data_IF_845883233378
#
_entry.id   IF_845883233378
#
_cell.length_a   1.000
_cell.length_b   1.000
_cell.length_c   1.000
_cell.angle_alpha   90.00
_cell.angle_beta   90.00
_cell.angle_gamma   90.00
#
_symmetry.space_group_name_H-M   'P 1'
#
loop_
_entity.id
_entity.type
_entity.pdbx_description
1 polymer ?
#
# COMPACT_ATOMS: atom_id res chain seq x y z
N UNK A 1 -10.29 5.18 26.53
CA UNK A 1 -9.70 6.01 25.21
C UNK A 1 -8.17 5.33 25.09
N UNK A 2 -8.07 5.22 23.60
CA UNK A 2 -6.56 4.95 23.36
C UNK A 2 -6.02 6.54 23.12
N UNK A 3 -5.39 6.93 23.24
CA UNK A 3 -4.32 8.36 22.32
C UNK A 3 -4.71 8.38 20.46
N UNK A 4 -5.02 8.70 20.74
CA UNK A 4 -4.80 9.58 19.36
C UNK A 4 -3.32 10.50 19.32
N UNK A 5 -2.42 9.55 18.67
CA UNK A 5 -1.19 9.63 18.42
C UNK A 5 -1.38 10.65 17.29
N UNK A 6 -1.59 11.91 17.77
CA UNK A 6 -1.25 13.49 16.75
C UNK A 6 -0.27 13.85 16.26
N UNK A 7 0.23 12.63 15.15
CA UNK A 7 1.38 12.99 14.32
C UNK A 7 1.43 14.09 13.55
N UNK A 8 2.37 15.13 13.41
CA UNK A 8 2.66 16.14 12.81
C UNK A 8 2.69 16.39 11.55
N UNK A 9 3.48 15.80 11.16
CA UNK A 9 3.60 15.38 9.61
C UNK A 9 3.56 13.99 9.24
N UNK A 10 3.84 13.68 8.23
CA UNK A 10 3.74 12.58 7.04
C UNK A 10 5.41 11.85 7.61
N UNK A 11 6.48 12.77 7.51
CA UNK A 11 7.85 11.87 8.10
C UNK A 11 7.55 11.07 9.77
N UNK A 12 6.29 11.39 10.78
CA UNK A 12 6.60 11.30 12.18
C UNK A 12 5.61 10.25 11.97
N UNK A 13 4.66 9.68 10.86
CA UNK A 13 3.70 8.56 10.65
C UNK A 13 4.61 7.26 10.23
N UNK A 14 5.40 7.76 9.23
CA UNK A 14 6.33 6.80 8.45
C UNK A 14 7.41 6.29 9.64
N UNK A 15 8.12 7.22 10.44
CA UNK A 15 8.82 6.91 11.59
C UNK A 15 8.10 5.95 12.43
N UNK A 16 7.13 5.75 12.27
CA UNK A 16 6.08 4.94 13.30
C UNK A 16 5.92 3.98 12.92
N UNK A 17 5.49 3.71 11.80
CA UNK A 17 4.80 2.63 10.75
C UNK A 17 6.11 1.75 10.76
N UNK A 18 7.27 2.64 9.78
CA UNK A 18 8.32 1.86 9.09
C UNK A 18 8.89 0.14 9.85
N UNK A 19 9.19 0.24 11.05
CA UNK A 19 9.38 -0.83 11.95
C UNK A 19 8.60 -2.30 11.76
N UNK A 20 7.24 -1.39 12.39
CA UNK A 20 6.27 -2.58 11.63
C UNK A 20 5.90 -3.31 10.53
N UNK A 21 6.09 -2.24 9.25
CA UNK A 21 5.93 -2.83 8.25
C UNK A 21 7.12 -3.79 7.68
N UNK A 22 8.11 -3.51 8.41
CA UNK A 22 9.64 -4.57 8.07
C UNK A 22 9.09 -5.79 7.97
N UNK A 23 8.96 -5.39 9.93
CA UNK A 23 8.65 -6.68 10.74
C UNK A 23 7.64 -8.00 9.87
N UNK A 24 6.77 -6.90 9.70
CA UNK A 24 5.79 -7.81 8.62
C UNK A 24 5.95 -8.36 7.18
N UNK A 25 6.93 -7.60 6.68
CA UNK A 25 7.38 -8.06 5.57
C UNK A 25 8.23 -9.29 5.34
N UNK A 26 8.96 -9.33 6.83
CA UNK A 26 10.25 -10.63 6.92
C UNK A 26 9.37 -11.21 7.50
N UNK A 27 8.00 -11.14 7.73
CA UNK A 27 6.96 -12.57 8.25
C UNK A 27 7.79 -12.54 10.06
N UNK A 28 8.16 -11.16 10.67
CA UNK A 28 8.63 -11.49 12.13
C UNK A 28 7.29 -10.66 12.78
N UNK A 29 6.26 -10.57 12.33
CA UNK A 29 5.18 -9.86 12.56
C UNK A 29 3.68 -10.22 11.99
N UNK A 30 2.74 -11.11 13.01
CA UNK A 30 1.47 -11.03 12.22
C UNK A 30 0.97 -9.74 12.04
N UNK A 31 -0.02 -9.97 11.15
CA UNK A 31 -0.96 -9.04 10.63
C UNK A 31 -2.05 -9.11 10.27
N UNK A 32 -3.04 -8.52 11.32
CA UNK A 32 -4.41 -8.92 10.74
C UNK A 32 -5.00 -8.66 9.44
N UNK A 33 -5.89 -9.22 8.63
CA UNK A 33 -6.74 -9.14 7.94
C UNK A 33 -7.17 -8.06 7.17
N UNK A 34 -7.19 -6.86 6.56
CA UNK A 34 -7.61 -5.71 6.68
C UNK A 34 -8.45 -5.62 5.01
N UNK A 35 -9.11 -4.92 5.06
CA UNK A 35 -10.18 -5.03 3.82
C UNK A 35 -9.88 -5.12 2.31
N UNK A 36 -9.97 -5.61 1.22
CA UNK A 36 -9.31 -5.81 0.15
C UNK A 36 -9.30 -4.54 -0.19
N UNK A 37 -10.14 -2.94 -0.34
CA UNK A 37 -10.00 -1.90 -0.90
C UNK A 37 -8.25 -1.72 -0.53
N UNK A 38 -7.96 -1.93 1.03
CA UNK A 38 -6.11 -1.06 1.20
C UNK A 38 -5.25 -1.69 0.42
N UNK A 39 -5.40 -3.19 -0.50
CA UNK A 39 -4.35 -3.41 -1.16
C UNK A 39 -4.60 -2.71 -1.96
N UNK A 40 -5.90 -2.66 -3.06
CA UNK A 40 -6.04 -2.26 -3.85
C UNK A 40 -5.64 -0.52 -4.16
N UNK A 41 -6.15 0.02 -3.08
CA UNK A 41 -5.75 1.59 -3.04
C UNK A 41 -4.00 1.68 -2.61
N UNK A 42 -3.48 1.41 -1.72
CA UNK A 42 -1.94 1.31 -1.83
C UNK A 42 -1.32 0.48 -2.74
N UNK A 43 -1.83 -0.52 -3.78
CA UNK A 43 -1.19 -0.80 -4.86
C UNK A 43 -1.43 0.30 -6.31
N UNK A 44 -2.14 0.56 -6.20
CA UNK A 44 -2.68 2.21 -7.09
C UNK A 44 -1.71 2.56 -6.57
N UNK A 45 -1.43 3.30 -5.50
CA UNK A 45 -0.84 4.57 -4.99
C UNK A 45 0.96 3.99 -5.60
N UNK A 46 1.19 2.76 -5.07
CA UNK A 46 2.65 2.66 -6.23
C UNK A 46 2.18 2.23 -7.09
N UNK A 47 1.33 2.22 -7.98
CA UNK A 47 1.30 2.54 -9.19
C UNK A 47 1.48 3.50 -10.00
N UNK A 48 0.82 4.43 -9.66
CA UNK A 48 0.50 6.47 -10.03
C UNK A 48 2.16 6.70 -9.94
N UNK A 49 2.64 6.89 -9.27
CA UNK A 49 4.36 7.59 -9.38
C UNK A 49 5.19 6.78 -10.39
N UNK A 50 5.10 5.82 -10.52
CA UNK A 50 5.92 5.01 -11.88
C UNK A 50 7.15 4.55 -11.45
N UNK A 51 7.80 4.81 -10.05
CA UNK A 51 8.78 4.94 -9.29
C UNK A 51 8.74 4.43 -8.15
N UNK A 52 9.90 3.93 -7.79
CA UNK A 52 9.69 3.73 -5.51
C UNK A 52 9.90 4.64 -4.89
N UNK A 53 9.23 4.35 -3.96
CA UNK A 53 8.78 5.57 -2.88
C UNK A 53 8.95 4.87 -1.56
N UNK A 54 8.91 6.12 -0.97
CA UNK A 54 9.16 5.85 0.57
C UNK A 54 8.52 5.43 1.32
N UNK A 55 8.18 5.25 2.99
CA UNK A 55 6.30 4.93 3.26
C UNK A 55 5.92 6.24 3.67
N UNK A 56 6.79 7.50 4.03
CA UNK A 56 6.16 8.95 3.87
C UNK A 56 5.68 8.93 2.54
N UNK A 57 6.46 9.03 1.48
CA UNK A 57 5.95 9.35 0.18
C UNK A 57 4.64 8.88 -0.65
N UNK A 58 4.51 7.12 0.50
CA UNK A 58 3.24 5.94 0.20
C UNK A 58 2.24 6.69 0.59
N UNK A 59 2.36 7.24 2.13
CA UNK A 59 1.54 8.01 3.13
C UNK A 59 0.76 9.27 2.75
N UNK A 60 1.96 10.14 1.94
CA UNK A 60 1.32 11.38 1.18
C UNK A 60 0.46 11.44 0.56
N UNK A 61 1.02 10.28 -0.98
CA UNK A 61 0.21 9.81 -1.98
C UNK A 61 -1.09 9.05 -1.73
N UNK A 62 -1.11 8.38 -1.08
CA UNK A 62 -2.87 7.78 -0.59
C UNK A 62 -3.24 9.26 -0.16
N UNK A 63 -3.20 9.77 0.83
CA UNK A 63 -3.96 10.91 1.21
C UNK A 63 -4.40 11.98 0.03
N UNK A 64 -3.67 11.86 -0.75
CA UNK A 64 -3.65 12.65 -2.10
C UNK A 64 -4.56 12.25 -2.90
N UNK A 65 -4.07 11.11 -3.43
CA UNK A 65 -5.47 10.23 -4.13
C UNK A 65 -6.68 10.05 -3.62
N UNK A 66 -6.98 9.59 -2.59
CA UNK A 66 -7.76 9.37 -1.61
C UNK A 66 -8.86 10.05 -1.08
N UNK A 67 -8.24 11.46 -0.37
CA UNK A 67 -8.32 11.85 0.58
C UNK A 67 -8.47 11.22 2.20
N UNK A 68 -7.31 10.24 2.32
CA UNK A 68 -7.28 9.88 3.51
C UNK A 68 -5.96 9.34 3.85
N UNK A 69 -5.97 8.69 5.40
CA UNK A 69 -4.44 8.37 5.42
C UNK A 69 -4.39 6.91 6.07
N UNK A 70 -3.66 5.82 5.28
CA UNK A 70 -3.67 4.29 5.75
C UNK A 70 -3.32 4.49 7.38
N UNK A 71 -3.74 3.44 8.14
CA UNK A 71 -3.27 2.84 9.32
C UNK A 71 -2.52 2.11 9.25
N UNK A 72 -1.35 1.89 10.06
CA UNK A 72 -0.47 1.20 9.97
C UNK A 72 -0.67 -0.73 9.85
N UNK A 73 -2.12 -0.93 10.25
CA UNK A 73 -2.61 -2.26 9.79
C UNK A 73 -2.49 -2.46 8.18
N UNK A 74 -3.46 -1.51 7.55
CA UNK A 74 -3.59 -1.44 6.48
C UNK A 74 -2.42 -1.36 5.40
N UNK A 75 -1.27 -1.03 6.05
CA UNK A 75 -0.03 -0.87 4.96
C UNK A 75 0.89 -1.95 4.91
N UNK A 76 0.89 -2.47 6.29
CA UNK A 76 1.83 -3.80 6.33
C UNK A 76 0.57 -4.87 5.70
N UNK A 77 -0.77 -5.07 5.74
CA UNK A 77 -1.40 -5.84 4.98
C UNK A 77 -1.19 -5.66 3.54
N UNK A 78 -1.19 -4.57 2.75
CA UNK A 78 -1.12 -4.34 1.83
C UNK A 78 -0.10 -4.67 0.96
N UNK A 79 1.02 -4.57 2.15
CA UNK A 79 2.60 -4.25 1.48
C UNK A 79 2.28 -6.08 1.31
N UNK A 80 2.34 -7.10 2.66
CA UNK A 80 2.27 -8.52 2.35
C UNK A 80 1.50 -8.93 1.64
N UNK A 81 0.54 -8.48 1.02
CA UNK A 81 -0.31 -9.36 0.19
C UNK A 81 0.19 -8.75 -1.27
N UNK A 82 0.72 -7.83 -1.76
CA UNK A 82 1.26 -7.35 -2.99
C UNK A 82 2.72 -8.08 -2.84
N UNK A 83 3.56 -8.28 -1.82
CA UNK A 83 4.57 -9.65 -1.92
C UNK A 83 3.95 -10.79 -2.07
N UNK A 84 2.93 -11.13 -1.32
CA UNK A 84 2.36 -12.53 -1.77
C UNK A 84 2.43 -12.89 -3.07
N UNK A 85 1.58 -11.79 -3.79
CA UNK A 85 1.31 -12.11 -5.40
C UNK A 85 2.58 -12.17 -6.46
N UNK A 86 4.08 -11.55 -5.69
CA UNK A 86 4.76 -11.48 -6.35
C UNK A 86 4.99 -9.68 -6.74
N UNK A 87 4.19 -9.15 -6.72
CA UNK A 87 4.32 -7.69 -7.24
C UNK A 87 4.77 -6.67 -6.52
N UNK A 88 4.82 -6.75 -5.37
CA UNK A 88 6.45 -5.61 -4.19
C UNK A 88 7.53 -5.59 -4.64
N UNK A 89 7.81 -4.68 -5.39
CA UNK A 89 9.84 -4.45 -5.28
C UNK A 89 9.73 -3.61 -4.08
N UNK A 90 11.26 -4.20 -3.43
CA UNK A 90 11.30 -3.64 -2.12
C UNK A 90 13.40 -3.20 -2.47
N UNK A 91 13.53 -1.92 -2.24
CA UNK A 91 14.97 -1.24 -2.25
C UNK A 91 15.42 -0.57 -0.91
N UNK A 92 16.22 -1.27 -0.72
CA UNK A 92 16.25 -0.47 1.12
C UNK A 92 14.83 -0.22 1.54
N UNK A 93 15.03 0.72 1.82
CA UNK A 93 13.47 1.59 2.46
C UNK A 93 12.54 2.10 1.82
N UNK A 94 12.73 1.90 0.32
CA UNK A 94 11.67 2.04 -0.78
C UNK A 94 11.05 0.83 -1.58
N UNK A 95 9.85 0.96 -2.00
CA UNK A 95 8.78 0.69 -2.59
C UNK A 95 7.84 0.43 -3.43
N UNK A 96 8.33 -0.44 -4.71
CA UNK A 96 7.12 -0.05 -5.86
C UNK A 96 6.35 -1.29 -6.02
N UNK A 97 6.40 -1.20 -7.41
CA UNK A 97 5.80 -2.60 -8.31
C UNK A 97 7.00 -2.99 -9.35
N UNK A 98 6.33 -4.36 -9.27
CA UNK A 98 7.13 -5.57 -10.41
C UNK A 98 6.56 -4.72 -12.04
N UNK A 99 7.40 -5.18 -12.70
CA UNK A 99 7.09 -4.62 -14.33
C UNK A 99 5.69 -5.78 -14.14
N UNK A 100 5.27 -6.98 -14.05
CA UNK A 100 4.32 -7.69 -14.38
C UNK A 100 3.01 -6.68 -13.40
N UNK A 101 3.52 -6.63 -12.10
CA UNK A 101 2.10 -5.91 -11.48
C UNK A 101 1.31 -4.45 -12.01
N UNK A 102 2.68 -4.04 -13.03
CA UNK A 102 2.20 -2.64 -13.52
C UNK A 102 1.29 -2.62 -14.98
N UNK A 103 1.97 -3.92 -15.21
CA UNK A 103 1.32 -4.55 -16.58
C UNK A 103 -0.34 -4.51 -16.31
N UNK A 104 -0.13 -5.45 -15.10
CA UNK A 104 -1.52 -6.03 -14.82
C UNK A 104 -2.52 -4.87 -14.09
N UNK A 105 -2.23 -4.05 -13.40
CA UNK A 105 -2.93 -2.72 -12.81
C UNK A 105 -3.48 -2.10 -13.89
N UNK A 106 -2.67 -1.64 -15.16
CA UNK A 106 -2.67 -0.59 -15.87
C UNK A 106 -3.86 -1.17 -16.99
N UNK A 107 -3.53 -2.76 -17.33
CA UNK A 107 -4.94 -3.49 -17.81
C UNK A 107 -6.36 -3.44 -16.95
N UNK A 108 -6.25 -3.36 -15.99
CA UNK A 108 -7.72 -3.15 -15.07
C UNK A 108 -8.10 -1.84 -15.05
N UNK A 109 -7.43 -0.84 -14.71
CA UNK A 109 -7.36 0.72 -14.47
C UNK A 109 -6.86 1.29 -15.71
N UNK A 110 -7.51 1.42 -16.91
CA UNK A 110 -7.30 1.90 -18.39
C UNK A 110 -7.31 3.99 -18.26
N UNK A 111 -7.65 4.40 -17.12
CA UNK A 111 -7.45 5.70 -16.84
C UNK A 111 -8.64 6.66 -16.69
N UNK A 112 -9.66 6.05 -15.59
CA UNK A 112 -10.88 7.03 -15.47
C UNK A 112 -10.72 7.32 -13.82
N UNK A 113 -12.35 7.91 -13.34
CA UNK A 113 -12.50 8.74 -11.98
C UNK A 113 -12.71 7.26 -11.14
N UNK A 114 -12.85 5.80 -11.47
CA UNK A 114 -13.30 4.36 -10.80
C UNK A 114 -12.13 3.61 -10.42
N UNK A 115 -10.80 3.84 -10.28
CA UNK A 115 -9.59 3.09 -10.48
C UNK A 115 -9.73 1.96 -9.45
N UNK A 116 -9.47 2.37 -8.69
CA UNK A 116 -9.29 1.63 -7.03
C UNK A 116 -10.51 0.99 -6.95
N UNK A 117 -11.52 1.20 -7.29
CA UNK A 117 -13.01 0.44 -6.87
C UNK A 117 -12.49 -1.19 -7.86
N UNK A 118 -12.37 -0.42 -9.34
CA UNK A 118 -12.04 -1.44 -9.89
C UNK A 118 -10.73 -2.55 -10.03
N UNK A 119 -9.89 -2.08 -9.22
CA UNK A 119 -8.78 -2.81 -8.43
C UNK A 119 -9.27 -3.44 -7.48
N UNK A 120 -10.02 -2.87 -6.64
CA UNK A 120 -10.23 -3.83 -5.44
C UNK A 120 -11.46 -4.44 -5.65
N UNK A 121 -12.60 -5.12 -6.69
CA UNK A 121 -12.99 -6.27 -7.59
C UNK A 121 -12.11 -7.12 -8.02
N UNK A 122 -10.96 -6.20 -8.49
CA UNK A 122 -10.09 -7.46 -9.17
C UNK A 122 -9.63 -7.87 -8.22
N UNK A 123 -9.50 -8.00 -7.29
CA UNK A 123 -8.19 -7.84 -6.05
C UNK A 123 -9.29 -8.68 -5.05
N UNK A 124 -10.61 -8.71 -4.83
CA UNK A 124 -11.55 -9.52 -4.12
C UNK A 124 -11.81 -10.79 -4.70
N UNK A 125 -11.55 -11.18 -6.25
CA UNK A 125 -11.79 -12.19 -7.36
C UNK A 125 -10.65 -13.20 -7.18
N UNK A 126 -9.29 -12.27 -6.99
CA UNK A 126 -8.16 -12.79 -7.41
C UNK A 126 -7.32 -13.04 -6.28
N UNK A 127 -7.41 -14.13 -5.32
CA UNK A 127 -6.71 -13.81 -3.79
C UNK A 127 -5.05 -14.44 -4.51
N UNK A 128 -4.09 -13.75 -3.64
CA UNK A 128 -2.81 -14.44 -3.54
C UNK A 128 -2.17 -15.41 -3.55
#
# INVERSE_FOLDING_TARGET
MPERLRFQSYRQWAEAITPGLRAAIAGEREVPPQDPFSEAWLGYTLFYYSRLLSVEEVIEAADTISHAIPNPNEIAWAFLRLKERGWLVVEGDSYGLTAEARHTIEAIVPGNKVEVERLSQWISTHSP
#
